data_IF_702312233579
#
_entry.id   IF_702312233579
#
_cell.length_a   1.000
_cell.length_b   1.000
_cell.length_c   1.000
_cell.angle_alpha   90.00
_cell.angle_beta   90.00
_cell.angle_gamma   90.00
#
_symmetry.space_group_name_H-M   'P 1'
#
loop_
_entity.id
_entity.type
_entity.pdbx_description
1 polymer ?
#
# COMPACT_ATOMS: atom_id res chain seq x y z
N UNK A 1 13.07 1.49 37.52
CA UNK A 1 13.70 -0.21 36.86
C UNK A 1 12.20 -0.75 35.27
N UNK A 2 13.09 0.16 34.37
CA UNK A 2 12.54 -0.28 33.13
C UNK A 2 13.40 -0.23 31.94
N UNK A 3 14.38 -1.34 32.02
CA UNK A 3 14.50 -1.54 30.95
C UNK A 3 13.91 -2.41 29.97
N UNK A 4 13.28 -1.70 28.65
CA UNK A 4 12.75 -2.06 27.60
C UNK A 4 13.51 -3.18 27.52
N UNK A 5 13.04 -4.66 27.29
CA UNK A 5 13.62 -5.55 26.61
C UNK A 5 13.22 -5.00 25.68
N UNK A 6 14.24 -4.96 24.78
CA UNK A 6 14.47 -5.50 22.87
C UNK A 6 13.83 -6.34 22.88
N UNK A 7 13.14 -6.44 21.60
CA UNK A 7 12.31 -7.62 20.69
C UNK A 7 13.39 -8.65 20.63
N UNK A 8 13.34 -9.37 21.11
CA UNK A 8 14.03 -11.22 19.86
C UNK A 8 14.05 -10.65 18.52
N UNK A 9 15.55 -10.77 18.03
CA UNK A 9 16.05 -10.55 16.67
C UNK A 9 14.82 -11.55 15.76
N UNK A 10 14.33 -12.19 15.98
CA UNK A 10 13.20 -13.78 15.68
C UNK A 10 12.15 -12.99 15.44
N UNK A 11 11.44 -12.13 16.29
CA UNK A 11 10.01 -11.55 16.42
C UNK A 11 10.50 -10.16 15.49
N UNK A 12 11.13 -9.13 14.87
CA UNK A 12 11.59 -8.58 14.38
C UNK A 12 11.28 -8.75 12.85
N UNK A 13 11.98 -10.13 12.38
CA UNK A 13 12.35 -10.71 11.33
C UNK A 13 11.22 -11.35 10.87
N UNK A 14 9.85 -12.47 12.17
CA UNK A 14 8.73 -12.60 11.48
C UNK A 14 7.96 -11.22 11.47
N UNK A 15 7.87 -9.91 11.99
CA UNK A 15 7.41 -9.40 11.71
C UNK A 15 7.16 -8.16 10.31
N UNK A 16 8.18 -8.39 9.92
CA UNK A 16 8.98 -7.52 8.72
C UNK A 16 8.31 -8.86 7.64
N UNK A 17 8.57 -9.80 7.87
CA UNK A 17 8.36 -10.92 7.10
C UNK A 17 6.44 -11.09 6.42
N UNK A 18 5.98 -10.70 7.64
CA UNK A 18 4.31 -10.55 7.66
C UNK A 18 3.94 -8.86 7.39
N UNK A 19 4.98 -7.85 7.36
CA UNK A 19 4.81 -6.80 6.41
C UNK A 19 4.78 -6.98 5.25
N UNK A 20 6.07 -7.58 4.62
CA UNK A 20 6.23 -7.48 3.12
C UNK A 20 4.92 -8.70 2.53
N UNK A 21 4.48 -9.31 2.82
CA UNK A 21 3.20 -10.01 2.61
C UNK A 21 1.65 -8.99 2.41
N UNK A 22 1.98 -8.28 3.58
CA UNK A 22 0.89 -7.17 3.53
C UNK A 22 0.63 -6.46 2.64
N UNK A 23 2.40 -5.42 2.42
CA UNK A 23 2.79 -4.23 1.07
C UNK A 23 2.11 -5.37 -0.11
N UNK A 24 2.71 -6.43 -0.43
CA UNK A 24 2.86 -7.23 -1.72
C UNK A 24 1.55 -7.51 -2.03
N UNK A 25 -0.04 -7.71 -1.05
CA UNK A 25 -1.51 -7.92 -1.16
C UNK A 25 -1.94 -6.43 -1.45
N UNK A 26 -1.39 -5.41 -0.49
CA UNK A 26 -1.73 -4.04 -1.32
C UNK A 26 -0.91 -3.49 -2.62
N UNK A 27 0.01 -3.71 -3.21
CA UNK A 27 0.22 -3.47 -4.01
C UNK A 27 -0.27 -4.39 -5.38
N UNK A 28 -0.83 -5.59 -5.08
CA UNK A 28 -1.74 -6.23 -5.88
C UNK A 28 -3.22 -5.81 -6.24
N UNK A 29 -3.54 -5.30 -5.48
CA UNK A 29 -5.09 -4.45 -5.27
C UNK A 29 -4.78 -3.67 -5.82
N UNK A 30 -3.74 -2.27 -5.72
CA UNK A 30 -3.03 -1.37 -6.18
C UNK A 30 -3.45 -1.50 -7.48
N UNK A 31 -2.48 -2.76 -8.33
CA UNK A 31 -2.32 -2.45 -9.49
C UNK A 31 -3.67 -2.96 -10.13
N UNK A 32 -4.47 -3.71 -9.70
CA UNK A 32 -6.06 -3.93 -9.99
C UNK A 32 -6.46 -2.77 -9.92
N UNK A 33 -6.77 -1.87 -9.01
CA UNK A 33 -7.76 -0.54 -8.85
C UNK A 33 -7.30 0.29 -10.32
N UNK A 34 -5.66 0.31 -10.32
CA UNK A 34 -5.48 1.13 -11.66
C UNK A 34 -5.81 0.34 -13.31
N UNK A 35 -5.59 -0.84 -13.07
CA UNK A 35 -6.32 -1.34 -14.29
C UNK A 35 -7.51 -0.90 -14.73
N UNK A 36 -8.52 -1.05 -13.58
CA UNK A 36 -9.83 -0.69 -13.65
C UNK A 36 -10.26 0.74 -13.93
N UNK A 37 -9.09 2.02 -13.56
CA UNK A 37 -9.38 3.02 -13.52
C UNK A 37 -8.90 3.66 -14.69
N UNK A 38 -8.02 2.52 -15.70
CA UNK A 38 -7.59 2.71 -17.21
C UNK A 38 -8.50 2.19 -18.09
N UNK A 39 -9.18 1.15 -17.76
CA UNK A 39 -10.28 0.59 -18.11
C UNK A 39 -11.88 1.86 -18.82
N UNK A 40 -11.83 2.49 -17.45
CA UNK A 40 -12.61 3.57 -17.40
C UNK A 40 -12.43 5.10 -18.33
N UNK A 41 -11.02 5.33 -18.06
CA UNK A 41 -10.70 6.56 -18.61
C UNK A 41 -11.09 6.25 -20.65
N UNK A 42 -10.86 4.62 -20.97
CA UNK A 42 -10.80 4.35 -22.20
C UNK A 42 -12.51 4.80 -22.92
N UNK A 43 -13.65 4.03 -21.60
CA UNK A 43 -14.74 4.40 -21.98
C UNK A 43 -15.32 5.35 -21.75
N UNK A 44 -14.56 6.64 -21.05
CA UNK A 44 -15.10 8.14 -21.23
C UNK A 44 -14.56 8.30 -22.11
N UNK A 45 -13.84 8.41 -22.80
CA UNK A 45 -12.98 9.05 -24.16
C UNK A 45 -14.03 8.09 -25.48
N UNK A 46 -14.53 7.26 -24.99
CA UNK A 46 -15.53 6.96 -26.41
C UNK A 46 -16.97 7.44 -25.78
N UNK A 47 -17.35 7.65 -24.58
CA UNK A 47 -18.77 8.18 -24.39
C UNK A 47 -18.79 9.76 -24.84
N UNK A 48 -17.18 10.42 -24.94
CA UNK A 48 -17.29 11.70 -25.51
C UNK A 48 -17.34 11.85 -27.11
N UNK A 49 -16.76 10.91 -27.76
CA UNK A 49 -16.31 10.68 -28.82
C UNK A 49 -17.96 10.43 -29.60
N UNK A 50 -18.50 9.72 -29.02
CA UNK A 50 -20.03 9.10 -29.32
C UNK A 50 -21.19 10.43 -28.76
N UNK A 51 -20.67 11.43 -28.08
CA UNK A 51 -21.69 12.63 -27.33
C UNK A 51 -22.58 11.78 -26.61
N UNK A 52 -22.44 10.49 -25.44
CA UNK A 52 -23.17 9.44 -24.65
C UNK A 52 -22.83 10.04 -23.47
N UNK A 53 -22.25 11.12 -22.98
CA UNK A 53 -21.48 11.01 -21.57
C UNK A 53 -22.73 11.12 -20.46
N UNK A 54 -22.45 9.63 -19.45
CA UNK A 54 -23.15 9.91 -18.38
C UNK A 54 -22.77 9.81 -17.17
N UNK A 55 -23.74 9.94 -16.55
CA UNK A 55 -23.43 10.22 -15.27
C UNK A 55 -22.81 9.02 -14.30
N UNK A 56 -23.37 8.11 -15.00
CA UNK A 56 -23.03 6.80 -13.71
C UNK A 56 -21.23 6.55 -14.42
N UNK A 57 -21.14 6.76 -15.45
CA UNK A 57 -19.62 6.31 -16.01
C UNK A 57 -18.63 6.95 -15.08
N UNK A 58 -19.23 8.83 -15.30
CA UNK A 58 -18.43 9.72 -14.00
C UNK A 58 -18.60 9.32 -12.59
N UNK A 59 -19.53 9.07 -12.08
CA UNK A 59 -19.88 8.55 -10.69
C UNK A 59 -18.58 7.21 -10.19
N UNK A 60 -18.77 5.96 -11.24
CA UNK A 60 -17.54 4.98 -11.59
C UNK A 60 -15.82 5.65 -11.20
N UNK A 61 -15.92 6.35 -12.44
CA UNK A 61 -14.32 7.07 -12.38
C UNK A 61 -14.20 7.79 -10.82
N UNK A 62 -14.81 8.67 -10.22
CA UNK A 62 -14.83 9.05 -8.95
C UNK A 62 -14.67 7.83 -7.62
N UNK A 63 -15.02 7.16 -7.69
CA UNK A 63 -15.69 5.98 -6.80
C UNK A 63 -13.80 5.11 -6.74
N UNK A 64 -13.66 4.74 -8.10
CA UNK A 64 -11.73 4.29 -8.86
C UNK A 64 -11.31 5.04 -8.11
N UNK A 65 -11.07 6.52 -8.50
CA UNK A 65 -9.78 7.40 -8.05
C UNK A 65 -9.54 7.50 -6.59
N UNK A 66 -10.88 7.41 -5.45
CA UNK A 66 -10.96 7.49 -4.45
C UNK A 66 -10.34 6.08 -3.61
N UNK A 67 -10.55 4.81 -4.48
CA UNK A 67 -10.04 3.71 -4.05
C UNK A 67 -8.53 3.17 -4.44
N UNK A 68 -7.99 4.46 -5.64
CA UNK A 68 -6.60 4.27 -5.31
C UNK A 68 -5.98 5.44 -4.32
N UNK A 69 -6.42 6.73 -3.79
CA UNK A 69 -5.92 7.47 -3.27
C UNK A 69 -5.42 6.29 -1.45
N UNK A 70 -7.00 5.77 -1.29
CA UNK A 70 -6.99 5.08 -0.18
C UNK A 70 -5.87 4.03 -0.21
N UNK A 71 -5.63 3.49 -1.67
CA UNK A 71 -4.75 1.87 -1.79
C UNK A 71 -3.32 2.68 -1.64
N UNK A 72 -2.93 3.83 -2.44
CA UNK A 72 -2.03 4.54 -1.82
C UNK A 72 -1.28 4.97 -0.59
N UNK A 73 -2.49 5.04 0.10
CA UNK A 73 -1.94 5.66 1.40
C UNK A 73 -1.95 4.58 2.56
N UNK A 74 -2.45 3.43 2.28
CA UNK A 74 -2.58 2.32 2.55
C UNK A 74 -0.77 1.48 2.63
N UNK A 75 -0.32 1.46 1.47
CA UNK A 75 1.05 1.50 0.69
C UNK A 75 2.04 2.55 1.82
N UNK A 76 2.09 3.57 1.41
CA UNK A 76 2.59 4.64 1.97
C UNK A 76 2.77 4.35 3.76
N UNK A 77 1.71 4.07 4.53
CA UNK A 77 1.96 3.56 6.08
C UNK A 77 2.57 2.33 6.15
N UNK A 78 2.38 1.24 5.13
CA UNK A 78 2.95 0.14 5.29
C UNK A 78 4.19 0.11 4.73
N UNK A 79 5.19 1.04 3.99
CA UNK A 79 6.44 1.66 3.60
C UNK A 79 7.23 2.41 5.06
N UNK A 80 6.45 2.70 5.45
CA UNK A 80 6.56 3.91 6.69
C UNK A 80 7.02 2.62 8.00
N UNK A 81 5.88 1.85 8.14
CA UNK A 81 6.12 0.54 8.93
C UNK A 81 7.55 -0.18 8.84
N UNK A 82 7.90 -0.59 7.66
CA UNK A 82 8.54 -1.41 7.17
C UNK A 82 10.43 -0.61 7.36
N UNK A 83 10.00 0.69 7.16
CA UNK A 83 11.46 1.31 7.44
C UNK A 83 11.37 1.47 9.23
N UNK A 84 10.41 1.68 10.18
CA UNK A 84 10.69 1.32 11.18
C UNK A 84 10.97 0.02 11.59
N UNK A 85 10.76 -1.06 11.26
CA UNK A 85 11.32 -2.59 11.78
C UNK A 85 13.13 -2.58 11.44
N UNK A 86 13.14 -1.75 10.15
CA UNK A 86 14.29 -2.04 9.54
C UNK A 86 15.28 -0.61 10.39
N UNK A 87 14.82 0.11 10.68
CA UNK A 87 15.42 0.73 12.16
C UNK A 87 15.99 0.27 13.44
N UNK A 88 14.93 -0.75 13.51
CA UNK A 88 14.89 -1.41 14.72
C UNK A 88 15.58 -2.49 14.80
N UNK A 89 15.82 -3.32 13.45
CA UNK A 89 16.70 -4.63 13.38
C UNK A 89 18.09 -4.37 13.97
N UNK A 90 18.34 -3.22 12.70
CA UNK A 90 19.51 -2.38 12.48
C UNK A 90 20.39 -2.16 13.66
N UNK A 91 19.47 -1.71 15.07
CA UNK A 91 19.52 -1.75 16.42
C UNK A 91 19.76 -2.68 17.19
N UNK A 92 19.01 -3.38 16.90
CA UNK A 92 19.03 -5.20 17.63
C UNK A 92 20.62 -5.52 17.03
N UNK A 93 20.58 -5.54 16.16
CA UNK A 93 22.02 -6.13 15.14
C UNK A 93 23.29 -5.65 15.96
N UNK A 94 23.17 -4.15 15.94
CA UNK A 94 24.58 -3.28 16.65
C UNK A 94 24.56 -3.98 18.35
N UNK A 95 23.18 -3.68 18.93
CA UNK A 95 23.73 -4.47 20.62
C UNK A 95 23.87 -5.72 20.59
N UNK A 96 24.00 -6.83 19.56
CA UNK A 96 24.51 -8.42 19.57
C UNK A 96 26.19 -8.10 19.23
N UNK A 97 27.24 -7.14 18.84
CA UNK A 97 28.35 -7.14 19.10
C UNK A 97 29.21 -6.44 20.07
N UNK A 98 28.48 -6.21 20.80
CA UNK A 98 28.97 -5.36 22.08
C UNK A 98 29.11 -6.70 23.19
#
# INVERSE_FOLDING_TARGET
MTGQHARSLEAILQDRLRLAQDIAAANREHLRLVQIARGLEVLALKEDRDGEATAALGAEQETSHRALDDSLETLNRLDAMLAGLDDELARAMKGQIR
#
